data_IF_554065147315
#
_entry.id   IF_554065147315
#
_cell.length_a   1.000
_cell.length_b   1.000
_cell.length_c   1.000
_cell.angle_alpha   90.00
_cell.angle_beta   90.00
_cell.angle_gamma   90.00
#
_symmetry.space_group_name_H-M   'P 1'
#
loop_
_entity.id
_entity.type
_entity.pdbx_description
1 polymer ?
#
# COMPACT_ATOMS: atom_id res chain seq x y z
N UNK A 1 0.20 22.96 -22.55
CA UNK A 1 0.91 24.27 -22.29
C UNK A 1 1.44 23.67 -21.07
N UNK A 2 2.89 23.76 -20.76
CA UNK A 2 2.83 22.82 -19.44
C UNK A 2 2.76 24.52 -18.16
N UNK A 3 1.38 24.38 -17.57
CA UNK A 3 1.28 25.11 -16.16
C UNK A 3 2.73 24.90 -15.67
N UNK A 4 3.23 26.05 -15.26
CA UNK A 4 4.48 26.04 -14.16
C UNK A 4 3.85 25.91 -12.77
N UNK A 5 4.17 24.74 -12.16
CA UNK A 5 3.37 24.70 -11.09
C UNK A 5 4.71 25.19 -10.25
N UNK A 6 4.73 25.62 -8.63
CA UNK A 6 5.20 26.10 -7.48
C UNK A 6 5.45 24.77 -6.60
N UNK A 7 6.12 24.29 -6.03
CA UNK A 7 6.65 23.39 -5.40
C UNK A 7 7.44 23.26 -4.27
N UNK A 8 7.19 23.05 -3.18
CA UNK A 8 8.07 22.93 -1.75
C UNK A 8 8.34 21.60 -1.24
N UNK A 9 9.58 21.36 -1.00
CA UNK A 9 10.10 20.10 -0.45
C UNK A 9 10.67 20.22 0.75
N UNK A 10 9.61 19.62 1.57
CA UNK A 10 10.39 18.91 3.08
C UNK A 10 11.36 17.98 2.98
N UNK A 11 12.80 18.65 2.45
CA UNK A 11 13.47 17.34 3.46
C UNK A 11 14.25 17.65 2.49
N UNK A 12 15.49 17.67 2.46
CA UNK A 12 17.07 17.61 1.60
C UNK A 12 18.03 16.38 1.53
N UNK A 13 16.98 15.17 1.64
CA UNK A 13 17.75 14.01 1.33
C UNK A 13 17.75 13.20 0.39
N UNK A 14 18.79 12.32 -0.29
CA UNK A 14 19.26 11.85 -1.61
C UNK A 14 17.72 11.90 -2.27
N UNK A 15 16.90 11.62 -1.89
CA UNK A 15 15.74 11.37 -2.82
C UNK A 15 14.85 12.43 -2.70
N UNK A 16 15.19 13.75 -1.47
CA UNK A 16 14.29 14.73 -1.91
C UNK A 16 14.97 15.68 -3.16
N UNK A 17 16.44 15.42 -3.05
CA UNK A 17 17.35 16.23 -4.10
C UNK A 17 17.07 16.06 -5.24
N UNK A 18 16.64 14.39 -5.53
CA UNK A 18 17.02 13.87 -6.74
C UNK A 18 15.31 14.43 -7.53
N UNK A 19 14.19 14.00 -6.75
CA UNK A 19 12.93 15.26 -6.93
C UNK A 19 13.00 15.85 -7.23
N UNK A 20 13.74 17.10 -6.60
CA UNK A 20 13.79 18.37 -6.65
C UNK A 20 14.31 18.83 -8.43
N UNK A 21 15.62 17.95 -8.97
CA UNK A 21 15.74 17.97 -9.69
C UNK A 21 15.20 17.74 -10.97
N UNK A 22 14.54 16.49 -10.56
CA UNK A 22 13.68 16.25 -11.75
C UNK A 22 12.11 17.32 -12.06
N UNK A 23 11.71 17.63 -10.61
CA UNK A 23 10.88 18.28 -11.09
C UNK A 23 11.01 19.92 -11.74
N UNK A 24 12.31 20.08 -10.75
CA UNK A 24 12.91 21.51 -12.13
C UNK A 24 13.12 21.38 -13.48
N UNK A 25 13.40 20.28 -13.65
CA UNK A 25 13.69 19.91 -15.15
C UNK A 25 12.15 19.69 -15.97
N UNK A 26 11.27 19.76 -15.10
CA UNK A 26 10.18 19.61 -16.00
C UNK A 26 9.46 20.82 -16.14
N UNK A 27 10.29 21.60 -15.54
CA UNK A 27 9.70 23.13 -15.85
C UNK A 27 8.77 23.93 -14.65
N UNK A 28 9.04 23.07 -13.47
CA UNK A 28 8.67 23.76 -12.14
C UNK A 28 9.17 24.49 -11.04
N UNK A 29 8.95 25.34 -10.59
CA UNK A 29 9.57 26.24 -9.44
C UNK A 29 9.45 25.55 -8.35
N UNK A 30 10.85 24.89 -7.90
CA UNK A 30 11.21 24.08 -6.34
C UNK A 30 11.81 24.80 -5.61
N UNK A 31 11.39 24.68 -4.67
CA UNK A 31 11.96 25.42 -2.98
C UNK A 31 12.27 23.85 -1.99
N UNK A 32 13.39 23.76 -1.75
CA UNK A 32 13.84 22.51 -0.94
C UNK A 32 14.39 23.52 0.68
N UNK A 33 13.52 22.53 1.65
CA UNK A 33 13.54 22.76 2.90
C UNK A 33 14.56 21.81 3.48
N UNK A 34 15.38 21.89 4.64
CA UNK A 34 16.48 21.44 5.14
C UNK A 34 16.08 22.75 6.67
N UNK A 35 16.25 21.70 7.83
CA UNK A 35 16.26 22.20 8.95
C UNK A 35 17.71 22.28 9.28
N UNK A 36 18.77 21.91 8.78
CA UNK A 36 19.99 22.34 8.82
C UNK A 36 20.47 22.92 8.10
N UNK A 37 20.48 24.66 8.56
CA UNK A 37 21.54 25.34 7.59
C UNK A 37 22.75 25.20 7.42
N UNK A 38 23.72 24.75 7.73
CA UNK A 38 25.14 24.56 6.99
C UNK A 38 24.55 23.57 6.13
N UNK A 39 23.93 22.68 5.89
CA UNK A 39 23.37 21.74 4.80
C UNK A 39 22.96 22.64 3.63
N UNK A 40 21.94 23.82 3.65
CA UNK A 40 21.70 24.93 3.30
C UNK A 40 22.55 25.20 2.20
N UNK A 41 23.45 25.56 3.20
CA UNK A 41 24.79 26.74 2.70
C UNK A 41 25.36 25.85 1.65
N UNK A 42 25.84 24.98 2.08
CA UNK A 42 26.69 23.95 1.27
C UNK A 42 25.80 23.54 0.21
N UNK A 43 24.71 23.41 0.05
CA UNK A 43 23.55 23.21 -1.28
C UNK A 43 23.67 24.24 -2.11
N UNK A 44 23.76 25.35 -1.41
CA UNK A 44 23.72 26.68 -2.34
C UNK A 44 24.80 27.28 -3.07
N UNK A 45 26.20 26.69 -2.26
CA UNK A 45 27.21 26.93 -2.63
C UNK A 45 27.68 26.03 -3.90
N UNK A 46 27.77 24.60 -3.40
CA UNK A 46 28.26 23.96 -4.45
C UNK A 46 27.28 23.17 -5.26
N UNK A 47 25.59 22.82 -5.41
CA UNK A 47 24.84 22.78 -6.49
C UNK A 47 25.05 21.00 -6.34
N UNK A 48 25.95 20.51 -5.76
CA UNK A 48 26.03 18.54 -5.35
C UNK A 48 25.36 18.12 -4.37
N UNK A 49 25.65 16.77 -4.64
CA UNK A 49 25.17 16.08 -3.35
C UNK A 49 25.80 14.91 -3.36
N UNK A 50 26.67 14.66 -2.55
CA UNK A 50 27.48 13.56 -1.86
C UNK A 50 27.18 12.51 -2.16
N UNK A 51 25.83 11.97 -1.79
CA UNK A 51 25.32 10.68 -2.26
C UNK A 51 25.12 10.56 -3.81
N UNK A 52 24.82 12.02 -4.45
CA UNK A 52 24.52 11.48 -5.37
C UNK A 52 25.38 11.83 -6.80
N UNK A 53 26.53 10.95 -7.36
CA UNK A 53 27.43 11.71 -7.69
C UNK A 53 27.40 11.36 -9.17
N UNK A 54 27.28 12.90 -9.87
CA UNK A 54 27.41 13.63 -11.48
C UNK A 54 26.24 14.36 -11.12
N UNK A 55 25.41 14.39 -10.45
CA UNK A 55 24.35 15.54 -9.96
C UNK A 55 24.73 16.70 -10.04
N UNK A 56 24.49 17.64 -10.76
CA UNK A 56 24.20 19.03 -10.61
C UNK A 56 22.98 19.58 -10.68
N UNK A 57 22.95 20.20 -9.38
CA UNK A 57 21.44 20.95 -9.10
C UNK A 57 21.21 22.44 -9.87
N UNK A 58 20.01 22.56 -10.42
CA UNK A 58 19.72 23.99 -11.09
C UNK A 58 20.35 25.28 -10.21
N UNK A 59 20.59 26.17 -10.55
CA UNK A 59 20.93 27.47 -9.36
C UNK A 59 19.98 27.89 -9.00
N UNK A 60 18.35 28.04 -9.73
CA UNK A 60 16.96 28.36 -9.78
C UNK A 60 16.25 27.54 -8.79
N UNK A 61 16.68 26.25 -8.40
CA UNK A 61 16.33 25.58 -7.42
C UNK A 61 16.67 26.52 -6.16
N UNK A 62 15.51 26.59 -4.90
CA UNK A 62 15.63 27.61 -4.13
C UNK A 62 15.80 26.72 -2.75
N UNK A 63 17.01 26.95 -1.89
CA UNK A 63 17.19 26.11 -0.58
C UNK A 63 16.78 27.16 0.25
N UNK A 64 16.29 26.74 1.57
CA UNK A 64 15.77 27.42 3.14
C UNK A 64 15.62 26.43 4.11
N UNK A 65 15.96 27.35 5.23
CA UNK A 65 15.42 26.29 6.40
C UNK A 65 14.33 27.29 7.44
N UNK A 66 13.66 28.06 5.97
CA UNK A 66 12.20 28.79 6.65
C UNK A 66 11.00 27.74 6.56
N UNK A 67 10.45 27.05 7.19
CA UNK A 67 9.31 26.44 6.78
C UNK A 67 8.17 27.20 6.17
N UNK A 68 7.89 28.43 6.41
CA UNK A 68 7.01 29.72 5.95
C UNK A 68 7.05 29.64 4.55
N UNK A 69 8.69 29.64 3.91
CA UNK A 69 8.39 30.14 2.42
C UNK A 69 8.61 28.59 1.45
N UNK A 70 8.55 27.40 2.30
CA UNK A 70 8.93 26.41 1.48
C UNK A 70 6.88 25.83 1.27
N UNK A 71 5.90 26.02 2.32
CA UNK A 71 4.90 25.58 2.71
C UNK A 71 3.78 26.48 2.09
N UNK A 72 3.93 27.88 2.55
CA UNK A 72 3.30 28.45 1.92
C UNK A 72 3.09 29.05 0.11
N UNK A 73 1.60 29.06 0.11
CA UNK A 73 2.01 29.42 -1.32
C UNK A 73 2.36 28.77 -2.47
N UNK A 74 2.46 27.71 -2.15
CA UNK A 74 2.40 25.96 -3.60
C UNK A 74 1.40 25.54 -3.61
N UNK A 75 1.35 25.08 -5.42
CA UNK A 75 0.69 24.13 -5.47
C UNK A 75 0.80 22.58 -4.66
N UNK A 76 2.06 22.66 -4.52
CA UNK A 76 2.14 21.39 -4.49
C UNK A 76 3.48 21.29 -3.05
N UNK A 77 2.91 20.54 -2.37
CA UNK A 77 4.05 20.44 -0.71
C UNK A 77 4.32 19.00 -0.66
N UNK A 78 5.94 18.65 -0.83
CA UNK A 78 6.01 17.65 -0.83
C UNK A 78 6.71 16.91 0.06
N UNK A 79 6.46 15.97 0.74
CA UNK A 79 7.48 15.56 2.03
C UNK A 79 8.43 14.35 1.81
N UNK A 80 9.45 14.81 2.16
CA UNK A 80 10.49 13.79 1.19
C UNK A 80 11.75 13.77 2.83
N UNK A 81 10.72 13.49 3.92
CA UNK A 81 11.86 13.70 5.22
C UNK A 81 11.74 11.98 5.70
N UNK A 82 12.66 11.29 6.31
CA UNK A 82 12.61 9.89 7.01
C UNK A 82 11.13 9.62 7.52
N UNK A 83 10.68 8.47 7.21
CA UNK A 83 9.29 7.78 8.20
C UNK A 83 9.48 7.97 9.47
N UNK A 84 10.19 8.27 10.34
CA UNK A 84 10.19 8.71 11.89
C UNK A 84 9.91 10.23 11.79
N UNK A 85 10.54 10.60 10.72
CA UNK A 85 10.48 12.42 11.40
C UNK A 85 9.33 13.06 10.28
N UNK A 86 7.97 12.85 9.19
CA UNK A 86 6.90 13.02 9.11
C UNK A 86 5.96 13.95 10.03
N UNK A 87 5.63 12.78 11.17
CA UNK A 87 4.68 13.60 12.40
C UNK A 87 5.17 15.17 12.73
N UNK A 88 6.65 15.18 13.31
CA UNK A 88 7.25 15.98 13.72
C UNK A 88 7.36 17.52 12.29
N UNK A 89 7.72 16.83 11.13
CA UNK A 89 7.49 18.12 9.86
C UNK A 89 6.15 18.49 9.90
N UNK A 90 4.99 17.59 9.90
CA UNK A 90 3.69 18.36 9.70
C UNK A 90 3.51 19.19 10.64
N UNK A 91 3.27 18.98 12.15
CA UNK A 91 3.65 19.60 13.01
C UNK A 91 3.89 21.05 12.94
N UNK A 92 5.40 20.73 12.73
CA UNK A 92 6.00 22.62 12.11
C UNK A 92 5.27 22.98 10.98
N UNK A 93 5.22 22.79 9.95
CA UNK A 93 4.22 23.26 9.02
C UNK A 93 3.39 23.60 8.75
N UNK A 94 2.36 22.73 9.61
CA UNK A 94 0.62 22.88 9.66
C UNK A 94 0.48 24.14 9.93
N UNK A 95 1.51 25.22 10.62
CA UNK A 95 0.65 26.42 10.61
C UNK A 95 0.74 27.87 9.07
N UNK A 96 1.46 26.71 8.34
CA UNK A 96 2.04 27.46 6.90
C UNK A 96 1.63 26.63 5.88
N UNK A 97 0.61 25.58 6.03
CA UNK A 97 0.13 25.18 5.03
C UNK A 97 -1.53 25.03 4.51
N UNK A 98 -1.69 25.96 3.85
CA UNK A 98 -3.14 26.53 3.17
C UNK A 98 -3.69 25.57 3.35
N UNK A 99 -5.25 25.48 3.50
CA UNK A 99 -6.17 24.52 3.23
C UNK A 99 -6.62 24.57 1.76
N UNK A 100 -7.54 22.86 1.07
CA UNK A 100 -7.00 22.86 -0.29
C UNK A 100 -5.96 22.27 -0.66
N UNK A 101 -4.46 22.43 -0.07
CA UNK A 101 -3.30 22.42 -0.55
C UNK A 101 -3.12 20.71 -1.24
N UNK A 102 -2.18 20.68 -2.32
CA UNK A 102 -1.72 18.80 -2.39
C UNK A 102 -0.59 18.88 -1.70
N UNK A 103 -1.13 17.69 -1.13
CA UNK A 103 0.43 17.18 -0.03
C UNK A 103 0.58 15.90 -0.69
N UNK A 104 2.26 15.62 -1.01
CA UNK A 104 2.67 14.72 -1.80
C UNK A 104 3.43 13.94 -0.73
N UNK A 105 3.18 12.80 -0.11
CA UNK A 105 4.22 11.97 0.51
C UNK A 105 4.96 10.70 -0.33
N UNK A 106 6.45 11.18 -0.24
CA UNK A 106 7.62 10.28 -0.82
C UNK A 106 7.89 9.35 0.04
N UNK A 107 7.70 9.27 1.79
CA UNK A 107 8.46 8.74 2.78
C UNK A 107 7.53 7.11 2.47
N UNK A 108 8.36 5.70 3.08
CA UNK A 108 8.57 4.63 2.79
C UNK A 108 7.92 3.53 4.50
N UNK A 109 7.25 3.99 5.39
CA UNK A 109 7.09 3.76 6.71
C UNK A 109 5.67 3.94 6.85
N UNK A 110 5.18 2.84 8.32
CA UNK A 110 3.88 2.73 9.03
C UNK A 110 4.50 3.17 10.65
N UNK A 111 3.98 3.86 11.36
CA UNK A 111 3.87 4.80 12.32
C UNK A 111 3.92 3.81 13.67
N UNK A 112 4.41 3.26 14.34
CA UNK A 112 4.60 2.09 15.38
C UNK A 112 3.51 3.09 16.17
N UNK A 113 2.88 2.02 17.21
CA UNK A 113 1.58 2.34 17.97
C UNK A 113 0.51 2.90 16.97
N UNK A 114 0.64 4.12 17.03
CA UNK A 114 -0.50 4.49 15.77
C UNK A 114 -0.69 3.25 14.94
N UNK A 115 -0.33 2.70 13.97
CA UNK A 115 -0.44 2.05 13.04
C UNK A 115 -0.63 3.07 11.83
N UNK A 116 -0.47 3.88 12.02
CA UNK A 116 -0.89 5.31 10.50
C UNK A 116 0.03 4.76 9.71
N UNK A 117 -0.13 4.54 8.14
CA UNK A 117 0.54 5.27 6.87
C UNK A 117 0.83 6.56 7.21
N UNK A 118 2.41 7.08 6.11
CA UNK A 118 2.55 8.19 6.33
C UNK A 118 1.60 9.37 5.89
N UNK A 119 0.41 9.06 5.23
CA UNK A 119 -0.69 9.89 4.74
C UNK A 119 -1.21 10.39 5.82
N UNK A 120 -1.66 8.99 6.61
CA UNK A 120 -2.95 8.91 7.72
C UNK A 120 -2.45 10.03 9.10
N UNK A 121 -0.40 9.73 8.99
CA UNK A 121 0.30 11.00 10.07
C UNK A 121 -0.41 12.16 9.44
N UNK A 122 0.01 12.36 8.23
CA UNK A 122 0.38 13.84 8.13
C UNK A 122 -1.22 14.44 8.18
N UNK A 123 -2.39 13.82 7.84
CA UNK A 123 -3.89 13.98 8.11
C UNK A 123 -4.41 14.10 9.70
N UNK A 124 -3.96 13.09 10.31
CA UNK A 124 -3.85 12.83 11.33
C UNK A 124 -3.09 14.50 12.18
N UNK A 125 -1.55 14.81 12.34
CA UNK A 125 -1.34 15.84 12.65
C UNK A 125 -2.07 17.04 11.96
N UNK A 126 -2.66 17.22 11.18
CA UNK A 126 -3.10 18.69 10.03
C UNK A 126 -4.79 19.20 10.86
N UNK A 127 -5.09 17.79 10.89
CA UNK A 127 -6.41 18.01 11.61
C UNK A 127 -6.56 18.38 12.86
N UNK A 128 -5.67 18.46 13.50
CA UNK A 128 -5.74 19.31 15.31
C UNK A 128 -6.33 20.72 15.11
N UNK A 129 -6.32 21.37 14.53
CA UNK A 129 -6.29 22.82 14.40
C UNK A 129 -8.06 23.08 13.84
N UNK A 130 -8.32 22.06 12.97
CA UNK A 130 -9.58 22.45 12.41
C UNK A 130 -9.08 23.20 10.82
N UNK A 131 -8.45 23.42 10.60
CA UNK A 131 -8.38 24.59 9.39
C UNK A 131 -7.67 23.62 7.68
N UNK A 132 -7.56 22.64 8.18
CA UNK A 132 -6.56 21.67 6.90
C UNK A 132 -8.09 20.61 6.41
N UNK A 133 -9.22 20.54 6.42
CA UNK A 133 -10.58 20.02 6.49
C UNK A 133 -10.06 19.44 4.08
N UNK A 134 -9.90 20.37 3.80
CA UNK A 134 -9.63 20.04 2.18
C UNK A 134 -8.15 19.46 1.59
N UNK A 135 -7.49 19.95 2.15
CA UNK A 135 -6.23 19.08 2.12
C UNK A 135 -6.02 18.09 1.63
N UNK A 136 -5.55 17.55 0.28
CA UNK A 136 -5.46 16.17 -0.47
C UNK A 136 -3.90 15.94 -0.03
N UNK A 137 -4.06 14.15 0.04
CA UNK A 137 -2.76 13.15 0.19
C UNK A 137 -2.74 12.67 -1.08
N UNK A 138 -1.73 12.48 -0.98
CA UNK A 138 -0.84 11.36 -2.64
C UNK A 138 0.07 10.97 -1.75
N UNK A 139 -0.13 9.82 -1.48
CA UNK A 139 1.57 8.90 -1.98
C UNK A 139 1.87 8.67 -2.92
N UNK A 140 3.52 8.59 -3.32
CA UNK A 140 4.15 8.88 -4.36
C UNK A 140 5.24 7.65 -4.19
N UNK A 141 4.75 6.18 -4.82
CA UNK A 141 5.83 4.85 -4.23
C UNK A 141 5.82 4.15 -5.53
N UNK A 142 7.08 3.44 -5.59
CA UNK A 142 7.53 2.29 -6.54
C UNK A 142 8.99 1.97 -6.99
N UNK A 143 9.11 1.48 -8.05
CA UNK A 143 10.60 1.29 -7.98
C UNK A 143 11.51 2.13 -8.26
N UNK A 144 11.94 3.27 -7.42
CA UNK A 144 12.64 4.34 -7.77
C UNK A 144 14.08 4.26 -6.76
N UNK A 145 15.17 4.16 -7.30
CA UNK A 145 16.44 4.66 -6.87
C UNK A 145 16.73 5.81 -6.80
N UNK A 146 17.25 6.84 -5.77
CA UNK A 146 17.15 8.27 -6.08
C UNK A 146 18.64 8.48 -7.00
N UNK A 147 19.66 7.58 -6.95
CA UNK A 147 20.71 7.75 -7.69
C UNK A 147 20.34 7.09 -9.42
N UNK A 148 19.64 6.23 -9.79
CA UNK A 148 19.32 6.35 -10.97
C UNK A 148 18.04 7.81 -11.45
N UNK A 149 16.97 8.02 -10.51
CA UNK A 149 16.48 9.11 -11.01
C UNK A 149 17.14 10.32 -11.18
N UNK A 150 18.52 10.43 -10.33
CA UNK A 150 19.38 11.64 -10.42
C UNK A 150 20.16 11.37 -12.01
N UNK A 151 20.12 10.34 -12.99
CA UNK A 151 21.10 10.28 -13.97
C UNK A 151 20.44 10.34 -14.88
N UNK A 152 18.94 10.53 -14.57
CA UNK A 152 17.61 10.49 -15.96
C UNK A 152 17.83 9.21 -16.50
N UNK A 153 17.68 7.97 -15.50
CA UNK A 153 17.29 7.07 -16.04
C UNK A 153 15.70 5.91 -16.12
N UNK A 154 15.39 5.50 -17.29
CA UNK A 154 14.34 5.25 -16.88
C UNK A 154 13.83 4.96 -15.96
N UNK A 155 12.31 5.22 -15.09
CA UNK A 155 11.89 4.90 -14.09
C UNK A 155 10.28 5.34 -13.98
N UNK A 156 10.05 4.25 -13.54
CA UNK A 156 8.19 3.77 -13.06
C UNK A 156 7.85 3.86 -11.70
N UNK A 157 6.64 4.95 -11.80
CA UNK A 157 6.53 5.46 -10.27
C UNK A 157 4.74 5.40 -10.05
N UNK A 158 4.23 5.22 -9.21
CA UNK A 158 2.41 5.47 -8.65
C UNK A 158 2.37 6.56 -8.30
N UNK A 159 0.72 7.47 -8.12
CA UNK A 159 0.82 8.24 -7.45
C UNK A 159 -0.80 8.15 -7.20
N UNK A 160 -0.56 7.75 -6.56
CA UNK A 160 -1.88 7.21 -5.40
C UNK A 160 -2.69 8.30 -4.49
N UNK A 161 -4.02 8.14 -4.89
CA UNK A 161 -5.08 9.10 -4.25
C UNK A 161 -6.40 8.63 -4.23
N UNK A 162 -7.14 9.10 -3.28
CA UNK A 162 -8.85 8.42 -3.51
C UNK A 162 -9.26 8.95 -4.59
N UNK A 163 -8.95 10.75 -4.40
CA UNK A 163 -9.31 11.63 -5.45
C UNK A 163 -8.64 11.22 -7.17
N UNK A 164 -9.27 10.98 -7.95
CA UNK A 164 -8.20 10.42 -9.05
C UNK A 164 -8.08 11.60 -9.46
N UNK A 165 -8.37 12.40 -9.75
CA UNK A 165 -8.08 13.89 -10.56
C UNK A 165 -7.20 14.44 -9.83
N UNK A 166 -6.90 14.57 -8.52
CA UNK A 166 -5.33 14.91 -7.78
C UNK A 166 -4.35 14.06 -8.00
N UNK A 167 -4.78 12.44 -8.38
CA UNK A 167 -3.72 11.83 -8.47
C UNK A 167 -3.38 12.28 -10.07
N UNK A 168 -4.43 12.32 -11.06
CA UNK A 168 -3.35 12.77 -12.24
C UNK A 168 -2.95 14.17 -12.84
N UNK A 169 -3.31 14.91 -11.52
CA UNK A 169 -2.55 16.07 -11.32
C UNK A 169 -1.22 16.27 -11.02
N UNK A 170 -0.81 14.98 -9.56
CA UNK A 170 0.51 15.15 -9.58
C UNK A 170 1.17 13.93 -10.50
N UNK A 171 0.78 13.17 -10.93
CA UNK A 171 1.05 12.24 -12.37
C UNK A 171 1.65 13.15 -13.07
N UNK A 172 0.77 14.33 -13.90
CA UNK A 172 1.43 15.33 -15.09
C UNK A 172 2.23 16.00 -14.72
N UNK A 173 2.26 16.35 -13.04
CA UNK A 173 3.73 17.00 -12.69
C UNK A 173 5.03 16.41 -12.78
N UNK A 174 4.62 15.11 -12.39
CA UNK A 174 6.03 14.19 -12.27
C UNK A 174 6.61 13.60 -13.92
N UNK A 175 5.65 13.90 -14.62
CA UNK A 175 5.71 13.06 -16.10
C UNK A 175 6.80 13.40 -16.86
N UNK A 176 7.76 13.04 -17.31
CA UNK A 176 8.82 13.26 -18.38
C UNK A 176 9.06 12.13 -18.70
N UNK A 177 10.26 12.14 -20.26
CA UNK A 177 10.65 11.29 -20.96
C UNK A 177 11.11 10.07 -20.03
N UNK A 178 11.98 10.66 -18.54
CA UNK A 178 12.52 9.93 -17.82
C UNK A 178 11.64 9.15 -16.59
N UNK A 179 10.57 9.76 -16.27
CA UNK A 179 9.69 9.38 -15.63
C UNK A 179 8.54 9.22 -15.84
N UNK A 180 8.09 8.11 -15.65
CA UNK A 180 6.61 7.48 -16.36
C UNK A 180 5.92 7.50 -14.78
N UNK A 181 5.04 7.84 -14.75
CA UNK A 181 4.08 8.13 -13.74
C UNK A 181 2.32 7.46 -14.03
N UNK A 182 2.12 6.63 -13.19
CA UNK A 182 0.97 5.86 -13.35
C UNK A 182 0.02 6.18 -11.82
N UNK A 183 -1.40 6.27 -11.66
CA UNK A 183 -2.45 6.68 -10.67
C UNK A 183 -3.05 5.27 -10.45
N UNK A 184 -3.18 5.28 -9.19
CA UNK A 184 -4.25 3.87 -7.94
C UNK A 184 -4.93 4.76 -7.27
N UNK A 185 -5.95 4.41 -7.12
CA UNK A 185 -6.67 4.79 -5.78
C UNK A 185 -6.63 3.71 -4.72
N UNK A 186 -6.04 3.05 -4.30
CA UNK A 186 -5.77 2.38 -3.44
C UNK A 186 -4.58 3.20 -2.51
N UNK A 187 -4.89 4.06 -1.87
CA UNK A 187 -3.33 4.79 -1.07
C UNK A 187 -3.21 3.49 -0.12
N UNK A 188 -4.14 2.91 1.24
CA UNK A 188 -3.59 2.65 1.75
C UNK A 188 -2.59 0.99 1.43
N UNK A 189 -2.88 0.40 0.42
CA UNK A 189 -2.19 -0.34 -0.01
C UNK A 189 -0.51 -0.26 -0.95
N UNK A 190 -0.49 0.86 -1.68
CA UNK A 190 0.60 2.01 -1.95
C UNK A 190 1.68 2.31 -0.83
N UNK A 191 0.97 2.72 0.28
CA UNK A 191 2.07 3.03 1.45
C UNK A 191 1.75 1.48 2.49
N UNK A 192 1.42 0.96 2.40
CA UNK A 192 1.48 -0.42 2.82
C UNK A 192 2.84 -1.53 1.85
N UNK A 193 2.56 -1.41 0.76
CA UNK A 193 3.79 -1.84 0.57
C UNK A 193 5.12 -1.13 0.13
N UNK A 194 5.15 0.13 0.20
CA UNK A 194 6.68 0.96 0.29
C UNK A 194 7.19 0.58 1.75
N UNK A 195 6.34 0.61 2.99
CA UNK A 195 6.64 0.49 3.91
C UNK A 195 7.24 -1.47 4.12
N UNK A 196 6.09 -2.61 4.26
CA UNK A 196 6.80 -3.83 4.15
C UNK A 196 7.78 -4.16 3.54
N UNK A 197 7.65 -3.75 1.80
CA UNK A 197 8.77 -4.69 1.34
C UNK A 197 10.22 -4.30 1.96
N UNK A 198 10.57 -3.65 2.64
CA UNK A 198 11.91 -2.98 2.94
C UNK A 198 12.36 -4.04 4.07
N UNK A 199 11.66 -4.54 5.12
CA UNK A 199 11.68 -5.77 5.89
C UNK A 199 12.13 -7.14 5.23
N UNK A 200 11.05 -7.28 3.93
CA UNK A 200 11.49 -8.14 3.02
C UNK A 200 12.64 -8.12 2.52
N UNK A 201 13.05 -6.98 1.96
CA UNK A 201 14.61 -6.62 1.05
C UNK A 201 15.31 -6.90 1.99
N UNK A 202 15.42 -6.91 3.53
CA UNK A 202 16.42 -7.38 4.72
C UNK A 202 16.56 -8.38 4.81
N UNK A 203 15.21 -9.17 4.47
CA UNK A 203 15.30 -10.55 4.55
C UNK A 203 16.20 -11.70 3.51
N UNK A 204 16.19 -10.86 2.46
CA UNK A 204 16.77 -11.03 1.12
C UNK A 204 18.49 -11.05 1.21
N UNK A 205 18.93 -9.85 1.66
CA UNK A 205 19.84 -9.02 2.08
C UNK A 205 20.35 -10.52 2.94
N UNK A 206 20.03 -10.60 4.20
CA UNK A 206 20.11 -12.06 5.30
C UNK A 206 20.25 -13.44 4.65
N UNK A 207 19.68 -14.08 3.60
CA UNK A 207 19.69 -14.26 2.89
C UNK A 207 21.20 -14.75 1.66
N UNK A 208 21.36 -13.38 1.09
CA UNK A 208 22.03 -13.18 0.34
C UNK A 208 23.99 -13.25 0.90
N UNK A 209 23.95 -12.89 2.64
CA UNK A 209 25.37 -12.71 3.14
C UNK A 209 25.16 -13.96 3.84
N UNK A 210 24.56 -14.92 3.98
CA UNK A 210 24.78 -16.73 4.21
C UNK A 210 25.19 -17.42 3.10
N UNK A 211 25.35 -16.87 1.97
CA UNK A 211 25.93 -17.76 0.69
C UNK A 211 24.82 -17.79 -0.08
N UNK A 212 23.72 -17.83 0.36
CA UNK A 212 22.28 -18.67 -0.56
C UNK A 212 22.03 -18.00 -2.18
N UNK A 213 21.69 -18.95 -2.96
CA UNK A 213 21.57 -18.22 -4.18
C UNK A 213 20.64 -17.74 -4.58
N UNK A 214 20.12 -17.31 -5.96
CA UNK A 214 19.40 -16.95 -6.84
C UNK A 214 17.90 -17.25 -6.25
N UNK A 215 17.47 -19.13 -6.60
CA UNK A 215 16.41 -19.91 -6.09
C UNK A 215 16.11 -19.10 -4.48
N UNK A 216 16.58 -19.01 -3.69
CA UNK A 216 16.72 -18.75 -2.12
C UNK A 216 15.98 -16.95 -2.44
N UNK A 217 16.77 -16.16 -3.11
CA UNK A 217 16.31 -15.11 -3.00
C UNK A 217 14.65 -15.14 -4.00
N UNK A 218 14.52 -15.24 -5.32
CA UNK A 218 13.30 -16.05 -5.85
C UNK A 218 12.15 -16.15 -5.22
N UNK A 219 12.78 -16.95 -4.32
CA UNK A 219 11.43 -17.51 -3.42
C UNK A 219 11.01 -16.39 -2.01
N UNK A 220 11.64 -15.88 -1.43
CA UNK A 220 12.27 -15.22 -0.24
C UNK A 220 10.65 -13.83 -1.10
N UNK A 221 10.96 -13.44 -2.27
CA UNK A 221 10.80 -11.92 -2.99
C UNK A 221 8.98 -12.47 -3.31
N UNK A 222 9.01 -14.18 -3.48
CA UNK A 222 7.41 -14.22 -3.90
C UNK A 222 6.98 -14.80 -2.51
N UNK A 223 7.05 -15.02 -1.80
CA UNK A 223 6.62 -15.08 -0.04
C UNK A 223 6.46 -13.78 0.30
N UNK A 224 7.63 -12.85 0.01
CA UNK A 224 7.07 -12.00 1.18
C UNK A 224 6.31 -10.75 0.19
N UNK A 225 5.82 -10.73 -1.08
CA UNK A 225 4.99 -10.30 -1.32
C UNK A 225 3.71 -10.99 -1.24
N UNK A 226 3.83 -12.26 -1.19
CA UNK A 226 2.50 -12.60 -0.63
C UNK A 226 2.24 -12.68 0.93
N UNK A 227 3.48 -12.24 1.68
CA UNK A 227 3.07 -12.03 3.50
C UNK A 227 2.25 -10.47 3.11
N UNK A 228 3.17 -9.64 2.63
CA UNK A 228 2.13 -8.35 2.55
C UNK A 228 1.36 -8.08 1.70
N UNK A 229 0.44 -9.32 1.23
CA UNK A 229 -0.77 -8.83 0.30
C UNK A 229 -1.57 -9.53 1.24
N UNK A 230 -1.66 -10.68 2.43
CA UNK A 230 -2.40 -11.13 3.30
C UNK A 230 -3.01 -10.71 3.49
N UNK A 231 -1.77 -9.02 4.28
CA UNK A 231 -1.46 -7.99 5.38
C UNK A 231 -2.90 -6.95 4.89
N UNK A 232 -2.40 -7.02 3.56
CA UNK A 232 -3.04 -5.91 3.22
C UNK A 232 -4.36 -6.32 2.92
N UNK A 233 -5.07 -7.06 2.45
CA UNK A 233 -6.61 -7.72 1.54
C UNK A 233 -6.98 -7.31 3.40
N UNK A 234 -6.70 -8.04 4.31
CA UNK A 234 -7.38 -7.99 6.06
C UNK A 234 -7.42 -6.57 6.13
N UNK A 235 -6.67 -5.32 6.08
CA UNK A 235 -6.61 -4.02 5.86
C UNK A 235 -7.39 -3.32 4.88
N UNK A 236 -7.92 -3.77 3.69
CA UNK A 236 -8.92 -3.87 2.75
C UNK A 236 -8.60 -2.80 1.41
N UNK A 237 -6.72 -3.47 1.13
CA UNK A 237 -6.29 -3.21 0.16
C UNK A 237 -6.59 -4.11 -0.86
N UNK A 238 -6.41 -3.37 -2.28
CA UNK A 238 -6.80 -3.61 -3.49
C UNK A 238 -6.01 -5.32 -3.81
N UNK A 239 -6.07 -5.97 -4.34
CA UNK A 239 -5.26 -7.27 -4.38
C UNK A 239 -4.58 -6.53 -5.63
N UNK A 240 -4.97 -6.29 -6.59
CA UNK A 240 -4.08 -5.98 -7.68
C UNK A 240 -2.70 -4.61 -7.63
N UNK A 241 -3.04 -4.04 -6.45
CA UNK A 241 -1.93 -2.70 -5.60
C UNK A 241 -0.58 -3.77 -5.67
N UNK A 242 -0.59 -5.39 -5.13
CA UNK A 242 0.44 -6.11 -4.55
C UNK A 242 1.35 -6.66 -5.79
N UNK A 243 0.32 -6.91 -6.96
CA UNK A 243 1.14 -7.11 -8.36
C UNK A 243 2.00 -6.14 -9.22
N UNK A 244 1.34 -5.16 -8.81
CA UNK A 244 2.02 -3.47 -9.07
C UNK A 244 3.24 -3.01 -8.75
N UNK A 245 3.49 -1.84 -9.49
CA UNK A 245 4.64 -0.96 -9.51
C UNK A 245 4.81 -0.67 -8.05
N UNK A 246 4.21 -0.72 -7.52
CA UNK A 246 4.93 -0.13 -5.80
C UNK A 246 4.68 -1.36 -5.11
N UNK A 247 3.66 -2.38 -5.58
CA UNK A 247 4.12 -3.98 -4.31
C UNK A 247 5.31 -4.36 -5.27
N UNK A 248 4.97 -5.54 -5.86
CA UNK A 248 6.07 -6.39 -6.40
C UNK A 248 7.51 -6.00 -7.03
N UNK A 249 7.04 -4.62 -7.82
CA UNK A 249 8.21 -4.10 -8.74
C UNK A 249 8.60 -2.92 -7.61
N UNK A 250 8.30 -2.66 -6.41
CA UNK A 250 9.38 -1.72 -5.83
C UNK A 250 10.05 -2.92 -4.56
N UNK A 251 9.43 -4.62 -4.47
CA UNK A 251 9.94 -5.22 -3.23
C UNK A 251 11.05 -5.71 -4.67
N UNK A 252 11.48 -6.15 -5.78
CA UNK A 252 12.37 -6.65 -6.57
C UNK A 252 13.34 -5.73 -6.47
N UNK A 253 12.87 -4.50 -7.37
CA UNK A 253 14.51 -3.33 -7.02
C UNK A 253 15.42 -2.93 -5.77
N UNK A 254 14.18 -3.37 -4.75
CA UNK A 254 14.92 -2.99 -3.18
C UNK A 254 15.49 -4.02 -2.86
N UNK A 255 15.21 -5.12 -2.80
CA UNK A 255 15.59 -6.71 -2.83
C UNK A 255 16.78 -6.95 -3.36
N UNK A 256 17.38 -6.60 -4.72
CA UNK A 256 18.28 -6.73 -5.94
C UNK A 256 19.24 -6.41 -5.93
N UNK A 257 18.91 -4.67 -5.57
CA UNK A 257 20.14 -3.81 -6.11
C UNK A 257 20.68 -3.54 -4.47
N UNK A 258 22.15 -2.81 -5.42
CA UNK A 258 23.15 -2.67 -3.77
C UNK A 258 22.98 -1.16 -3.83
N UNK A 259 21.96 -0.24 -4.09
CA UNK A 259 21.55 0.86 -3.69
C UNK A 259 20.99 0.93 -2.52
N UNK A 260 20.34 -0.43 -2.62
CA UNK A 260 18.82 -0.46 -0.87
C UNK A 260 19.82 -0.76 0.35
N UNK A 261 20.16 0.00 1.10
CA UNK A 261 20.39 0.22 2.67
C UNK A 261 19.96 -1.12 3.23
N UNK A 262 18.44 -1.29 2.96
CA UNK A 262 17.64 -3.03 3.79
C UNK A 262 19.00 -4.17 3.53
N UNK A 263 18.74 -3.88 2.08
CA UNK A 263 19.35 -5.18 1.18
C UNK A 263 20.71 -5.41 1.82
N UNK A 264 22.00 -3.97 1.76
CA UNK A 264 22.99 -4.40 2.15
C UNK A 264 23.09 -4.63 3.59
N UNK A 265 22.06 -4.06 4.56
CA UNK A 265 22.82 -4.03 6.17
C UNK A 265 21.81 -5.58 6.05
N UNK A 266 21.15 -6.77 5.71
CA UNK A 266 21.11 -7.93 6.01
C UNK A 266 21.98 -8.87 5.02
N UNK A 267 22.69 -8.11 4.28
CA UNK A 267 24.14 -8.75 3.86
C UNK A 267 24.91 -8.31 4.79
N UNK A 268 25.43 -7.63 5.80
CA UNK A 268 26.43 -7.92 6.65
C UNK A 268 25.88 -8.49 7.75
N UNK A 269 24.61 -8.65 8.08
CA UNK A 269 23.82 -9.45 8.89
C UNK A 269 23.86 -10.88 8.87
N UNK A 270 23.62 -11.16 7.99
CA UNK A 270 23.94 -12.62 6.86
C UNK A 270 25.36 -13.07 6.95
N UNK A 271 26.15 -12.15 6.79
CA UNK A 271 27.88 -12.87 7.00
C UNK A 271 28.44 -12.19 8.92
N UNK A 272 27.05 -12.07 9.25
CA UNK A 272 27.46 -12.16 11.11
C UNK A 272 28.13 -11.26 11.52
N UNK A 273 27.77 -9.92 11.14
CA UNK A 273 27.67 -8.74 11.87
C UNK A 273 26.47 -8.48 12.78
N UNK A 274 26.82 -7.91 13.81
CA UNK A 274 25.66 -7.79 14.80
C UNK A 274 24.85 -6.38 14.26
N UNK A 275 23.28 -6.46 14.25
CA UNK A 275 22.65 -5.65 13.54
C UNK A 275 22.59 -4.29 13.79
N UNK A 276 22.98 -3.90 15.19
CA UNK A 276 23.40 -2.73 15.25
C UNK A 276 24.36 -1.98 14.72
N UNK A 277 25.80 -2.70 14.51
CA UNK A 277 26.56 -1.87 13.80
C UNK A 277 26.66 -2.24 12.32
N UNK A 278 25.95 -3.13 11.83
CA UNK A 278 24.98 -3.25 9.96
C UNK A 278 24.51 -2.16 9.64
N UNK A 279 23.67 -1.73 10.49
CA UNK A 279 22.66 -0.32 10.56
C UNK A 279 23.89 1.13 10.84
N UNK A 280 24.58 0.76 11.81
CA UNK A 280 25.94 2.14 11.61
C UNK A 280 26.82 2.34 10.34
N UNK A 281 26.94 1.44 10.02
CA UNK A 281 27.60 1.19 8.32
C UNK A 281 27.19 1.51 7.38
N UNK A 282 25.56 1.24 7.45
CA UNK A 282 24.70 1.38 6.33
C UNK A 282 23.87 2.82 6.80
N UNK A 283 23.81 3.46 7.71
CA UNK A 283 22.91 4.50 7.88
C UNK A 283 21.29 4.31 7.95
N UNK A 284 20.71 4.89 7.96
CA UNK A 284 18.85 4.67 7.94
C UNK A 284 18.55 3.14 7.65
N UNK A 285 17.81 2.46 8.20
CA UNK A 285 17.08 0.94 8.02
C UNK A 285 15.75 1.08 8.10
N UNK A 286 14.95 1.20 7.21
CA UNK A 286 13.48 1.76 7.04
C UNK A 286 12.85 0.60 7.25
N UNK A 287 13.43 -0.96 6.60
CA UNK A 287 12.88 -2.26 7.13
C UNK A 287 13.20 -2.32 8.49
N UNK A 288 14.07 -2.09 9.32
CA UNK A 288 14.42 -2.42 10.88
C UNK A 288 13.66 -1.53 11.76
N UNK A 289 13.23 -0.22 11.14
CA UNK A 289 12.19 0.73 11.55
C UNK A 289 10.90 0.04 11.58
N UNK A 290 10.42 -0.11 10.49
CA UNK A 290 9.25 -0.95 9.97
C UNK A 290 9.00 -1.94 11.06
N UNK A 291 9.35 -2.86 11.47
CA UNK A 291 9.59 -4.11 12.26
C UNK A 291 8.63 -4.20 13.67
N UNK A 292 8.19 -2.93 13.90
CA UNK A 292 7.66 -2.81 15.71
C UNK A 292 6.55 -2.84 14.80
N UNK A 293 5.85 -1.84 13.81
CA UNK A 293 4.66 -1.36 13.15
C UNK A 293 4.33 -3.32 12.54
N UNK A 294 4.86 -3.72 12.20
CA UNK A 294 4.75 -5.12 11.40
C UNK A 294 4.26 -6.15 11.97
N UNK A 295 4.90 -6.26 13.59
CA UNK A 295 4.53 -7.41 14.44
C UNK A 295 3.00 -6.75 14.86
N UNK A 296 3.14 -5.18 15.46
CA UNK A 296 1.36 -5.05 15.95
C UNK A 296 0.58 -5.03 14.94
N UNK A 297 0.99 -4.76 13.81
CA UNK A 297 -0.19 -5.07 12.38
C UNK A 297 -0.41 -6.54 12.24
N UNK A 298 0.49 -7.47 12.35
CA UNK A 298 0.58 -9.25 12.64
C UNK A 298 -1.27 -9.55 13.60
N UNK A 299 -0.68 -9.28 14.44
CA UNK A 299 -1.49 -9.16 16.09
C UNK A 299 -3.27 -8.64 16.05
N UNK A 300 -3.14 -7.52 15.41
CA UNK A 300 -3.97 -6.94 14.96
C UNK A 300 -4.91 -7.43 14.30
N UNK A 301 -4.29 -8.06 13.29
CA UNK A 301 -5.17 -8.60 11.74
C UNK A 301 -5.05 -10.25 11.71
N UNK A 302 -4.49 -10.83 12.67
CA UNK A 302 -4.18 -11.95 13.24
C UNK A 302 -3.86 -12.64 11.94
N UNK A 303 -2.84 -11.84 11.31
CA UNK A 303 -2.23 -12.59 10.09
C UNK A 303 -1.17 -13.38 10.13
N UNK A 304 -0.77 -14.48 9.79
CA UNK A 304 1.03 -14.56 9.56
C UNK A 304 1.90 -14.25 8.68
N UNK A 305 3.16 -13.69 9.38
CA UNK A 305 4.07 -12.95 8.57
C UNK A 305 5.47 -13.97 8.70
N UNK A 306 5.80 -15.12 8.47
CA UNK A 306 6.78 -15.92 9.14
C UNK A 306 8.31 -15.49 8.57
N UNK A 307 8.05 -14.49 7.39
CA UNK A 307 9.71 -13.77 6.95
C UNK A 307 10.00 -12.27 8.09
N UNK A 308 8.68 -11.82 8.00
CA UNK A 308 8.92 -10.62 8.84
C UNK A 308 9.00 -10.63 10.46
N UNK A 309 8.70 -12.00 10.71
CA UNK A 309 8.49 -12.23 12.56
C UNK A 309 9.81 -12.75 12.20
N UNK A 310 10.65 -13.40 11.58
CA UNK A 310 11.91 -14.16 11.38
C UNK A 310 12.90 -13.45 11.55
N UNK A 311 13.16 -12.12 10.72
CA UNK A 311 13.78 -10.97 10.50
C UNK A 311 13.54 -9.88 11.70
N UNK A 312 12.62 -10.29 12.22
CA UNK A 312 12.46 -8.99 13.85
C UNK A 312 13.35 -9.91 14.76
N UNK A 313 13.03 -11.47 14.38
CA UNK A 313 13.82 -12.49 15.95
C UNK A 313 15.21 -11.85 15.64
N UNK A 314 15.96 -12.22 14.30
CA UNK A 314 17.64 -11.84 14.23
C UNK A 314 17.27 -10.41 14.52
N UNK A 315 16.48 -9.37 14.06
CA UNK A 315 17.26 -8.13 14.53
C UNK A 315 17.50 -7.91 16.00
N UNK A 316 16.71 -8.59 16.62
CA UNK A 316 16.63 -8.52 18.23
C UNK A 316 18.03 -9.30 18.58
N UNK A 317 18.76 -10.25 17.93
CA UNK A 317 18.87 -11.07 18.54
C UNK A 317 18.34 -12.32 19.55
N UNK A 318 17.50 -12.98 19.10
CA UNK A 318 16.74 -13.85 19.62
C UNK A 318 17.32 -14.97 18.75
N UNK A 319 17.44 -15.32 17.49
CA UNK A 319 17.69 -16.04 16.77
C UNK A 319 19.18 -15.78 15.67
N UNK A 320 19.97 -16.62 15.80
CA UNK A 320 20.65 -16.37 14.43
C UNK A 320 20.21 -16.14 12.95
N UNK A 321 21.20 -15.56 12.01
CA UNK A 321 20.56 -15.78 10.90
C UNK A 321 20.54 -16.94 10.00
N UNK A 322 21.17 -17.85 10.74
CA UNK A 322 21.29 -19.49 10.05
C UNK A 322 20.07 -20.13 10.67
N UNK A 323 19.77 -19.69 11.67
CA UNK A 323 18.87 -20.36 12.45
C UNK A 323 17.29 -19.75 11.89
N UNK A 324 17.30 -18.49 11.64
CA UNK A 324 15.95 -17.78 10.93
C UNK A 324 16.12 -18.83 9.16
N UNK A 325 16.73 -18.90 8.49
CA UNK A 325 17.00 -19.19 7.07
C UNK A 325 16.26 -21.21 7.24
N UNK A 326 17.51 -21.78 8.62
CA UNK A 326 16.30 -23.30 8.92
C UNK A 326 15.08 -23.06 9.21
N UNK A 327 14.46 -22.09 9.98
CA UNK A 327 13.27 -21.99 10.05
C UNK A 327 12.04 -22.13 9.59
N UNK A 328 12.76 -21.35 8.14
CA UNK A 328 12.05 -20.86 7.17
C UNK A 328 11.54 -21.67 5.98
N UNK A 329 12.82 -22.98 5.71
CA UNK A 329 12.62 -23.89 5.26
C UNK A 329 12.42 -25.32 6.02
N UNK A 330 12.18 -25.24 7.26
CA UNK A 330 11.53 -26.40 7.73
C UNK A 330 9.81 -26.39 8.48
N UNK A 331 9.29 -25.36 8.22
CA UNK A 331 7.87 -25.48 8.38
C UNK A 331 7.20 -26.43 7.80
N UNK A 332 5.97 -26.47 8.56
CA UNK A 332 5.25 -27.64 8.40
C UNK A 332 4.99 -27.16 6.36
N UNK A 333 4.26 -28.26 6.07
CA UNK A 333 3.46 -28.13 4.44
C UNK A 333 2.57 -27.49 4.15
N UNK A 334 2.88 -26.30 3.39
CA UNK A 334 1.63 -25.44 2.99
C UNK A 334 1.03 -25.54 1.69
N UNK A 335 0.14 -25.59 0.88
CA UNK A 335 -0.49 -25.06 -0.32
C UNK A 335 0.36 -23.86 -0.60
N UNK A 336 0.75 -23.50 -1.73
CA UNK A 336 1.15 -22.30 -2.35
C UNK A 336 0.27 -21.19 -2.26
N UNK A 337 -0.72 -21.59 -2.68
CA UNK A 337 -2.13 -20.77 -2.65
C UNK A 337 -3.40 -21.42 -1.45
N UNK A 338 -3.53 -20.95 -0.76
CA UNK A 338 -4.63 -21.34 0.61
C UNK A 338 -6.00 -21.56 -0.46
N UNK A 339 -6.90 -22.18 -0.33
CA UNK A 339 -8.15 -22.60 -0.76
C UNK A 339 -9.33 -21.83 -0.70
N UNK A 340 -9.19 -21.08 -0.11
CA UNK A 340 -10.09 -19.95 0.36
C UNK A 340 -9.41 -19.00 -0.76
N UNK A 341 -7.89 -18.44 -0.90
CA UNK A 341 -7.47 -17.60 -1.85
C UNK A 341 -8.15 -17.90 -3.35
N UNK A 342 -8.09 -19.59 -3.63
CA UNK A 342 -8.01 -19.99 -4.82
C UNK A 342 -9.19 -19.44 -5.20
N UNK A 343 -10.21 -20.37 -4.58
CA UNK A 343 -11.95 -19.63 -4.51
C UNK A 343 -11.91 -18.50 -5.11
N UNK A 344 -11.42 -17.56 -4.58
CA UNK A 344 -11.68 -15.98 -4.67
C UNK A 344 -10.88 -15.82 -5.98
N UNK A 345 -9.69 -15.94 -6.13
CA UNK A 345 -8.98 -15.66 -7.62
C UNK A 345 -9.62 -16.20 -8.72
N UNK A 346 -9.78 -17.64 -8.82
CA UNK A 346 -10.41 -18.61 -9.89
C UNK A 346 -11.55 -18.34 -10.03
N UNK A 347 -12.75 -17.88 -9.18
CA UNK A 347 -14.03 -17.10 -9.20
C UNK A 347 -13.98 -15.27 -10.10
N UNK A 348 -13.19 -14.89 -9.74
CA UNK A 348 -12.59 -13.49 -9.96
C UNK A 348 -12.09 -13.61 -11.57
N UNK A 349 -11.15 -14.35 -12.09
CA UNK A 349 -10.39 -14.71 -13.06
C UNK A 349 -11.21 -15.27 -14.17
N UNK A 350 -12.01 -16.31 -13.91
CA UNK A 350 -12.66 -17.10 -14.76
C UNK A 350 -14.10 -16.02 -15.25
N UNK A 351 -14.27 -15.02 -14.18
CA UNK A 351 -15.67 -14.18 -14.69
C UNK A 351 -15.14 -12.77 -15.25
N UNK A 352 -13.81 -12.78 -15.37
CA UNK A 352 -13.57 -11.87 -16.33
C UNK A 352 -12.97 -12.04 -17.95
N UNK A 353 -13.53 -13.55 -17.66
CA UNK A 353 -12.86 -14.03 -18.92
C UNK A 353 -14.46 -15.00 -20.16
N UNK A 354 -15.38 -15.36 -19.26
CA UNK A 354 -16.06 -15.68 -19.66
C UNK A 354 -17.12 -14.26 -19.81
N UNK A 355 -17.38 -12.93 -19.34
CA UNK A 355 -17.83 -12.11 -19.77
C UNK A 355 -17.66 -11.21 -20.50
N UNK A 356 -17.70 -10.67 -21.88
CA UNK A 356 -17.49 -9.45 -21.96
C UNK A 356 -18.96 -8.87 -21.92
N UNK A 357 -19.82 -9.21 -20.81
CA UNK A 357 -20.87 -8.11 -20.78
C UNK A 357 -20.44 -7.93 -18.76
N UNK A 358 -21.11 -7.03 -18.59
CA UNK A 358 -20.97 -6.31 -17.16
C UNK A 358 -21.73 -7.03 -16.47
N UNK A 359 -21.04 -8.42 -15.37
CA UNK A 359 -21.36 -9.06 -14.02
C UNK A 359 -21.71 -8.14 -13.07
N UNK A 360 -22.89 -8.12 -12.58
CA UNK A 360 -23.26 -7.90 -11.30
C UNK A 360 -23.06 -8.93 -10.59
N UNK A 361 -23.26 -8.49 -9.36
CA UNK A 361 -23.36 -9.06 -8.14
C UNK A 361 -24.52 -8.79 -7.49
N UNK A 362 -25.00 -10.04 -7.24
CA UNK A 362 -26.34 -10.46 -6.75
C UNK A 362 -26.63 -10.79 -5.28
N UNK A 363 -27.38 -10.36 -4.63
CA UNK A 363 -27.66 -10.83 -2.93
C UNK A 363 -29.33 -10.94 -3.03
N UNK A 364 -29.46 -12.19 -2.44
CA UNK A 364 -30.87 -12.53 -1.84
C UNK A 364 -30.98 -12.67 -0.06
N UNK A 365 -32.01 -12.05 0.49
CA UNK A 365 -31.67 -12.28 1.48
C UNK A 365 -32.96 -13.54 1.95
N UNK A 366 -33.12 -14.02 2.93
CA UNK A 366 -34.42 -15.00 3.08
C UNK A 366 -33.42 -16.32 4.19
N UNK A 367 -34.67 -16.82 4.56
CA UNK A 367 -34.50 -17.87 5.46
C UNK A 367 -34.52 -19.35 4.61
N UNK A 368 -34.79 -19.64 4.03
CA UNK A 368 -34.89 -20.85 3.00
C UNK A 368 -34.78 -21.89 3.96
N UNK A 369 -35.57 -21.95 4.80
CA UNK A 369 -36.21 -23.27 5.51
C UNK A 369 -36.21 -24.76 4.78
N UNK A 370 -36.79 -24.68 3.47
CA UNK A 370 -36.66 -25.57 3.02
C UNK A 370 -35.86 -25.40 1.25
N UNK A 371 -35.87 -26.31 0.35
CA UNK A 371 -35.38 -25.94 -0.65
C UNK A 371 -35.81 -26.61 -1.25
N UNK A 372 -37.44 -26.52 -1.31
CA UNK A 372 -38.80 -26.74 -2.78
C UNK A 372 -38.48 -26.14 -3.94
N UNK A 373 -38.77 -26.29 -4.94
CA UNK A 373 -38.59 -25.97 -6.34
C UNK A 373 -38.77 -24.88 -6.81
N UNK A 374 -39.93 -24.16 -5.85
CA UNK A 374 -40.09 -22.61 -6.09
C UNK A 374 -39.04 -22.02 -5.40
N UNK A 375 -38.26 -22.37 -3.95
CA UNK A 375 -37.16 -21.73 -3.68
C UNK A 375 -35.91 -21.59 -4.55
N UNK A 376 -35.90 -23.06 -5.25
CA UNK A 376 -34.57 -23.36 -6.66
C UNK A 376 -35.12 -22.17 -7.79
N UNK A 377 -36.17 -22.22 -8.01
CA UNK A 377 -36.66 -21.29 -9.71
C UNK A 377 -36.13 -20.20 -8.95
N UNK A 378 -36.72 -19.76 -7.79
CA UNK A 378 -36.11 -17.95 -7.50
C UNK A 378 -34.75 -18.05 -7.25
N UNK A 379 -34.08 -18.94 -6.58
CA UNK A 379 -32.56 -18.73 -7.03
C UNK A 379 -31.91 -18.91 -8.01
N UNK A 380 -32.53 -19.25 -8.98
CA UNK A 380 -32.17 -19.53 -10.58
C UNK A 380 -32.77 -18.46 -11.06
N UNK A 381 -33.64 -17.59 -11.04
CA UNK A 381 -33.88 -16.36 -11.83
C UNK A 381 -32.94 -15.25 -11.04
N UNK A 382 -32.60 -15.21 -9.44
CA UNK A 382 -31.91 -14.17 -9.15
C UNK A 382 -30.84 -14.30 -9.22
N UNK A 383 -30.20 -15.46 -9.69
CA UNK A 383 -29.14 -15.60 -10.82
C UNK A 383 -28.72 -14.50 -11.75
N UNK A 384 -29.95 -15.51 -12.73
CA UNK A 384 -29.89 -14.55 -13.74
C UNK A 384 -30.11 -12.77 -14.11
N UNK A 385 -29.99 -12.14 -13.10
CA UNK A 385 -29.84 -10.84 -12.58
C UNK A 385 -28.46 -10.33 -12.69
N UNK A 386 -27.72 -10.73 -12.58
CA UNK A 386 -26.13 -10.57 -12.51
C UNK A 386 -24.95 -11.87 -12.54
N UNK A 387 -25.04 -13.12 -12.74
CA UNK A 387 -24.24 -13.90 -12.58
C UNK A 387 -23.22 -14.25 -11.20
N UNK A 388 -23.38 -13.30 -10.49
CA UNK A 388 -22.86 -14.00 -9.28
C UNK A 388 -23.93 -13.99 -7.80
N UNK A 389 -24.29 -15.36 -7.79
CA UNK A 389 -25.70 -15.27 -6.18
C UNK A 389 -24.77 -15.30 -5.04
N UNK A 390 -24.74 -13.95 -4.10
CA UNK A 390 -24.65 -14.22 -2.95
C UNK A 390 -26.09 -15.08 -2.18
N UNK A 391 -26.44 -15.98 -1.57
CA UNK A 391 -27.49 -15.91 -0.36
C UNK A 391 -26.84 -15.29 1.03
N UNK A 392 -27.68 -14.32 1.62
CA UNK A 392 -27.35 -13.56 3.33
C UNK A 392 -28.83 -14.60 3.81
N UNK A 393 -28.39 -15.82 4.55
CA UNK A 393 -29.56 -16.30 5.31
C UNK A 393 -30.15 -15.50 6.80
N UNK A 394 -31.19 -15.55 7.25
CA UNK A 394 -31.19 -15.17 7.71
C UNK A 394 -32.26 -16.23 8.89
N UNK A 395 -32.13 -16.22 10.29
CA UNK A 395 -32.73 -17.03 10.90
C UNK A 395 -31.78 -17.99 11.83
N UNK A 396 -31.89 -18.58 12.28
CA UNK A 396 -30.57 -20.25 13.13
C UNK A 396 -30.63 -21.41 11.71
N UNK A 397 -29.12 -21.12 11.03
CA UNK A 397 -29.11 -21.57 9.72
C UNK A 397 -28.17 -22.70 10.66
N UNK A 398 -28.79 -23.59 10.49
CA UNK A 398 -27.94 -24.92 10.63
C UNK A 398 -27.03 -25.51 9.63
N UNK A 399 -25.68 -25.97 9.96
CA UNK A 399 -24.59 -26.38 9.19
C UNK A 399 -24.98 -26.62 7.75
N UNK A 400 -25.84 -28.05 7.52
CA UNK A 400 -26.69 -28.65 6.87
C UNK A 400 -27.60 -27.90 5.50
N UNK A 401 -27.89 -26.72 6.07
CA UNK A 401 -28.66 -25.69 4.89
C UNK A 401 -27.84 -24.98 4.35
N UNK A 402 -26.95 -24.97 4.99
CA UNK A 402 -25.39 -23.76 4.52
C UNK A 402 -24.82 -24.40 3.15
N UNK A 403 -25.09 -25.83 3.79
CA UNK A 403 -24.30 -26.82 2.54
C UNK A 403 -24.65 -27.48 1.61
N UNK A 404 -26.04 -27.50 1.82
CA UNK A 404 -27.30 -27.49 0.78
C UNK A 404 -27.83 -26.59 -0.16
N UNK A 405 -27.44 -25.26 0.04
CA UNK A 405 -27.62 -24.34 -0.23
C UNK A 405 -26.50 -24.22 -1.51
N UNK A 406 -25.25 -24.38 -1.16
CA UNK A 406 -23.68 -24.52 -1.83
C UNK A 406 -24.04 -25.51 -2.60
N UNK A 407 -24.63 -26.83 -2.24
CA UNK A 407 -24.62 -27.51 -3.43
C UNK A 407 -25.42 -26.87 -4.75
N UNK A 408 -26.27 -26.01 -5.17
CA UNK A 408 -26.69 -25.35 -5.72
C UNK A 408 -26.38 -24.78 -7.37
N UNK A 409 -26.11 -25.21 -8.09
CA UNK A 409 -25.23 -24.62 -9.32
C UNK A 409 -25.30 -22.93 -9.46
N UNK A 410 -26.46 -22.63 -8.91
CA UNK A 410 -27.17 -21.66 -9.34
C UNK A 410 -26.60 -20.42 -7.74
N UNK A 411 -26.03 -20.71 -7.08
CA UNK A 411 -25.60 -20.18 -5.63
C UNK A 411 -24.09 -20.34 -5.53
N UNK A 412 -23.25 -18.90 -5.33
CA UNK A 412 -21.92 -18.97 -6.03
C UNK A 412 -21.15 -18.71 -4.01
N UNK A 413 -22.11 -18.12 -2.94
CA UNK A 413 -21.84 -18.39 -1.74
C UNK A 413 -23.05 -17.96 -1.29
N UNK A 414 -23.09 -18.84 0.06
CA UNK A 414 -23.75 -18.39 1.39
C UNK A 414 -23.15 -17.76 2.46
N UNK A 415 -24.13 -16.52 3.16
CA UNK A 415 -23.65 -16.16 4.16
C UNK A 415 -24.77 -15.94 5.41
N UNK A 416 -24.06 -16.54 7.24
CA UNK A 416 -24.98 -16.50 8.02
C UNK A 416 -25.22 -15.11 8.84
N UNK A 417 -26.20 -14.35 8.26
CA UNK A 417 -26.33 -13.21 9.08
C UNK A 417 -26.42 -13.11 11.16
N UNK A 418 -26.28 -14.29 11.13
CA UNK A 418 -26.29 -14.36 13.03
C UNK A 418 -25.25 -14.21 13.58
N UNK A 419 -23.93 -15.47 12.56
CA UNK A 419 -23.09 -15.87 12.73
C UNK A 419 -21.51 -14.48 12.60
N UNK A 420 -22.19 -13.64 11.19
CA UNK A 420 -21.93 -12.73 10.92
C UNK A 420 -21.45 -11.51 11.76
N UNK A 421 -20.28 -11.22 12.06
CA UNK A 421 -20.04 -9.53 13.18
C UNK A 421 -19.81 -8.91 12.31
N UNK A 422 -20.46 -8.38 10.99
CA UNK A 422 -20.50 -7.09 9.92
C UNK A 422 -22.09 -6.85 10.19
N UNK A 423 -22.50 -5.97 9.67
CA UNK A 423 -23.79 -5.61 9.41
C UNK A 423 -24.17 -5.74 7.74
N UNK A 424 -25.30 -6.26 7.56
CA UNK A 424 -25.96 -6.08 6.24
C UNK A 424 -25.08 -4.91 5.05
N UNK A 425 -25.63 -3.90 5.74
CA UNK A 425 -24.53 -3.16 4.96
C UNK A 425 -23.34 -3.03 4.87
N UNK A 426 -22.40 -3.35 5.83
CA UNK A 426 -21.14 -3.66 5.54
C UNK A 426 -20.61 -4.96 5.01
N UNK A 427 -21.55 -6.07 5.03
CA UNK A 427 -21.35 -7.40 3.88
C UNK A 427 -21.86 -6.57 2.36
N UNK A 428 -22.90 -6.09 2.40
CA UNK A 428 -22.85 -5.45 0.83
C UNK A 428 -21.74 -4.98 0.52
N UNK A 429 -21.15 -3.78 0.68
CA UNK A 429 -20.14 -3.35 0.66
C UNK A 429 -18.80 -4.10 0.51
N UNK A 430 -18.28 -4.82 1.44
CA UNK A 430 -17.78 -6.21 1.46
C UNK A 430 -17.59 -6.89 0.34
N UNK A 431 -18.87 -7.34 0.04
CA UNK A 431 -18.54 -8.18 -1.07
C UNK A 431 -18.90 -7.46 -2.29
N UNK A 432 -19.57 -5.97 -2.51
CA UNK A 432 -19.10 -5.32 -3.58
C UNK A 432 -20.67 -5.53 -4.33
N UNK A 433 -21.87 -6.09 -3.61
CA UNK A 433 -23.11 -5.90 -4.20
C UNK A 433 -23.87 -4.80 -4.97
N UNK A 434 -24.43 -5.42 -5.91
CA UNK A 434 -24.94 -4.58 -6.64
C UNK A 434 -26.75 -3.99 -7.07
N UNK A 435 -27.25 -5.65 -7.06
CA UNK A 435 -27.96 -5.72 -7.03
C UNK A 435 -28.93 -6.64 -5.64
N UNK A 436 -29.77 -6.06 -5.25
CA UNK A 436 -30.67 -7.13 -3.96
C UNK A 436 -31.50 -7.22 -4.82
N UNK A 437 -32.33 -8.72 -4.39
CA UNK A 437 -33.14 -9.29 -4.89
C UNK A 437 -33.79 -9.83 -4.06
N UNK A 438 -35.49 -9.57 -3.76
CA UNK A 438 -36.41 -9.82 -2.48
C UNK A 438 -37.64 -10.61 -3.23
N UNK A 439 -38.18 -11.22 -2.66
CA UNK A 439 -39.54 -11.94 -2.91
C UNK A 439 -40.84 -10.90 -3.15
N UNK A 440 -41.84 -11.25 -3.48
CA UNK A 440 -42.97 -10.40 -3.70
C UNK A 440 -43.43 -9.82 -2.36
N UNK A 441 -43.78 -9.01 -1.88
CA UNK A 441 -43.95 -8.27 -0.65
C UNK A 441 -42.94 -8.84 0.49
N UNK A 442 -41.54 -8.79 0.38
CA UNK A 442 -40.61 -8.79 1.03
C UNK A 442 -40.31 -7.55 1.35
N UNK A 443 -40.35 -6.71 2.42
CA UNK A 443 -39.86 -5.50 2.86
C UNK A 443 -38.32 -5.28 2.37
N UNK A 444 -37.67 -3.95 2.08
CA UNK A 444 -36.29 -3.77 1.96
C UNK A 444 -36.11 -3.33 3.52
N UNK A 445 -34.39 -3.98 3.36
CA UNK A 445 -33.74 -3.48 4.72
C UNK A 445 -33.78 -2.27 4.81
N UNK A 446 -33.90 -1.68 6.01
CA UNK A 446 -33.34 -0.17 6.71
C UNK A 446 -31.83 0.01 5.98
N UNK A 447 -30.99 1.20 5.84
CA UNK A 447 -29.94 1.40 5.22
C UNK A 447 -29.21 0.44 4.65
N UNK A 448 -29.67 0.49 3.46
CA UNK A 448 -28.86 -0.24 2.08
C UNK A 448 -27.97 0.81 1.68
N UNK A 449 -26.90 0.77 0.89
CA UNK A 449 -26.11 1.20 0.44
C UNK A 449 -26.22 1.59 -1.05
N UNK A 450 -26.28 3.58 -1.20
CA UNK A 450 -26.93 3.80 -2.32
C UNK A 450 -26.66 3.34 -3.60
N UNK A 451 -25.71 2.66 -3.69
CA UNK A 451 -25.53 1.92 -5.35
C UNK A 451 -25.72 0.87 -5.39
N UNK A 452 -26.83 -0.26 -4.13
CA UNK A 452 -27.43 -1.07 -4.27
C UNK A 452 -28.65 -0.77 -4.70
N UNK A 453 -28.81 -1.43 -6.35
CA UNK A 453 -30.37 -1.52 -6.74
C UNK A 453 -31.21 -2.56 -6.21
N UNK A 454 -32.26 -2.04 -5.72
CA UNK A 454 -33.13 -3.25 -5.50
C UNK A 454 -34.15 -3.96 -6.58
N UNK A 455 -35.11 -4.97 -6.79
CA UNK A 455 -35.40 -5.67 -7.57
C UNK A 455 -36.20 -6.96 -6.58
N UNK A 456 -37.26 -7.09 -7.25
CA UNK A 456 -38.75 -7.86 -6.89
C UNK A 456 -38.85 -8.73 -7.68
N UNK A 457 -38.74 -10.33 -7.53
CA UNK A 457 -38.99 -11.59 -8.30
C UNK A 457 -40.32 -12.29 -7.74
#
# INVERSE_FOLDING_TARGET
MNNRTTIGILGSGTWGIALARLLHRNGHDVTVWSRSPKKIENLSATRTYPALPGLVIPETVHFTCDLQTVASGKDILLFAVPSIAIRQTAESARPFIPDGQIIVDVAKGIEPDTLMTMTEVIRDELSKDGQHDHVKLVALSGPTHAEEVALDMPTSIVSACTDMQVAETVQDVFMNTCMRTYTNTDVLGVELCGAMKNIEALAVGISSGLGNGDNARAALITRGIAEISRLGLKMGCAEYTFGGLAGIGDLIVTATSMHSRNNRCGILIGQGVPPQEAVRQVGTVEGINALPAAMQLMERYQVEMPIAKAVNAVVKGEISAKDMALALMTRDKTSEVRQSELAVRFESALMRHISGGIMRRVMVIGEFADLSHEAIAFLTRAKDEGGHLTVALTGCAQDVRKSSLLALRCVDRVLDLETEKLTLPELMRLYRIEVLVLAEGQDVPEMLPPTVKVKYL
#
